data_IF_308645471465
#
_entry.id   IF_308645471465
#
_cell.length_a   1.000
_cell.length_b   1.000
_cell.length_c   1.000
_cell.angle_alpha   90.00
_cell.angle_beta   90.00
_cell.angle_gamma   90.00
#
_symmetry.space_group_name_H-M   'P 1'
#
loop_
_entity.id
_entity.type
_entity.pdbx_description
1 polymer ?
#
# COMPACT_ATOMS: atom_id res chain seq x y z
N UNK A 1 13.25 9.79 14.21
CA UNK A 1 11.94 10.68 13.05
C UNK A 1 11.81 10.09 11.97
N UNK A 2 10.86 8.75 12.08
CA UNK A 2 10.80 8.06 11.02
C UNK A 2 9.67 6.97 11.29
N UNK A 3 9.11 7.06 12.28
CA UNK A 3 7.74 6.43 12.69
C UNK A 3 6.59 7.19 12.64
N UNK A 4 6.59 8.46 12.60
CA UNK A 4 5.48 9.42 12.07
C UNK A 4 5.19 9.75 10.97
N UNK A 5 6.55 9.21 9.60
CA UNK A 5 6.27 9.18 8.26
C UNK A 5 5.33 7.70 8.12
N UNK A 6 6.14 6.48 8.69
CA UNK A 6 5.46 5.38 8.46
C UNK A 6 3.40 5.34 8.82
N UNK A 7 3.60 5.44 10.02
CA UNK A 7 2.06 5.73 10.63
C UNK A 7 1.34 6.90 9.83
N UNK A 8 1.89 8.14 9.07
CA UNK A 8 0.98 8.34 8.09
C UNK A 8 0.84 7.95 7.19
N UNK A 9 1.27 7.01 6.61
CA UNK A 9 1.64 6.12 5.61
C UNK A 9 0.81 5.00 5.57
N UNK A 10 0.55 4.76 6.61
CA UNK A 10 -0.35 3.55 6.91
C UNK A 10 -1.59 3.98 7.43
N UNK A 11 -1.86 5.01 7.85
CA UNK A 11 -3.44 5.97 8.19
C UNK A 11 -4.17 5.82 6.62
N UNK A 12 -3.18 7.04 5.60
CA UNK A 12 -3.68 7.24 4.15
C UNK A 12 -3.76 5.60 3.27
N UNK A 13 -3.20 4.93 3.94
CA UNK A 13 -3.63 4.00 3.02
C UNK A 13 -4.74 2.73 3.45
N UNK A 14 -4.99 3.16 5.12
CA UNK A 14 -5.84 1.63 5.80
C UNK A 14 -7.04 2.38 5.53
N UNK A 15 -7.19 3.07 4.80
CA UNK A 15 -9.16 3.48 3.78
C UNK A 15 -9.12 2.46 2.67
N UNK A 16 -8.25 2.74 1.81
CA UNK A 16 -8.37 1.75 0.38
C UNK A 16 -8.25 0.56 0.60
N UNK A 17 -7.06 -0.17 1.91
CA UNK A 17 -7.14 -1.52 2.00
C UNK A 17 -8.38 -2.00 2.90
N UNK A 18 -8.78 -1.13 3.32
CA UNK A 18 -10.07 -1.30 3.85
C UNK A 18 -11.45 -1.63 2.64
N UNK A 19 -11.41 -0.83 1.66
CA UNK A 19 -12.45 -0.54 0.05
C UNK A 19 -11.90 -1.73 -0.41
N UNK A 20 -11.04 -2.40 -0.65
CA UNK A 20 -11.01 -3.50 -1.45
C UNK A 20 -11.19 -4.30 -1.10
N UNK A 21 -11.28 -4.70 0.38
CA UNK A 21 -11.75 -6.21 1.14
C UNK A 21 -13.48 -5.86 1.40
N UNK A 22 -13.92 -4.79 1.58
CA UNK A 22 -15.41 -4.54 1.63
C UNK A 22 -15.92 -4.76 0.02
N UNK A 23 -15.02 -4.05 -1.27
CA UNK A 23 -15.82 -4.14 -2.70
C UNK A 23 -15.71 -5.35 -3.10
N UNK A 24 -14.26 -5.91 -2.85
CA UNK A 24 -14.39 -7.58 -3.25
C UNK A 24 -15.18 -8.28 -2.41
N UNK A 25 -15.45 -8.24 -0.71
CA UNK A 25 -16.43 -9.46 -0.34
C UNK A 25 -17.67 -8.93 -1.07
N UNK A 26 -18.24 -8.02 -0.88
CA UNK A 26 -19.85 -7.26 -1.36
C UNK A 26 -19.89 -8.19 -2.73
N UNK A 27 -18.28 -8.35 -3.93
CA UNK A 27 -18.97 -8.45 -5.01
C UNK A 27 -18.90 -10.08 -5.34
N UNK A 28 -17.83 -10.81 -4.78
CA UNK A 28 -17.50 -12.29 -4.31
C UNK A 28 -17.65 -12.99 -3.12
N UNK A 29 -18.19 -12.64 -2.35
CA UNK A 29 -18.60 -13.16 -0.74
C UNK A 29 -17.91 -14.08 -0.21
N UNK A 30 -16.50 -13.44 -0.86
CA UNK A 30 -15.41 -14.15 -0.27
C UNK A 30 -14.26 -13.36 -0.18
N UNK A 31 -13.11 -13.47 0.93
CA UNK A 31 -11.56 -12.45 0.81
C UNK A 31 -11.08 -12.59 -0.42
N UNK A 32 -10.79 -11.59 -0.84
CA UNK A 32 -9.25 -11.70 -1.67
C UNK A 32 -8.02 -12.67 -0.76
N UNK A 33 -7.61 -13.34 -2.53
CA UNK A 33 -6.45 -13.82 -2.07
C UNK A 33 -4.86 -12.58 -1.99
N UNK A 34 -3.88 -13.47 -1.49
CA UNK A 34 -2.87 -12.37 -1.35
C UNK A 34 -2.84 -11.91 -2.92
N UNK A 35 -2.16 -12.96 -3.44
CA UNK A 35 -2.34 -12.23 -5.29
C UNK A 35 -3.43 -10.88 -5.48
N UNK A 36 -4.70 -11.30 -5.36
CA UNK A 36 -5.36 -10.88 -5.99
C UNK A 36 -6.12 -9.41 -5.30
N UNK A 37 -5.25 -9.62 -3.67
CA UNK A 37 -5.32 -7.98 -3.01
C UNK A 37 -3.93 -7.12 -3.60
N UNK A 38 -3.13 -7.92 -3.81
CA UNK A 38 -1.76 -7.53 -4.29
C UNK A 38 -2.15 -7.26 -5.77
N UNK A 39 -2.31 -7.33 -6.51
CA UNK A 39 -2.71 -6.84 -8.27
C UNK A 39 -3.94 -5.60 -7.59
N UNK A 40 -5.00 -5.99 -7.09
CA UNK A 40 -5.60 -4.76 -6.63
C UNK A 40 -5.17 -3.42 -5.95
N UNK A 41 -4.31 -3.75 -5.36
CA UNK A 41 -3.84 -2.29 -4.20
C UNK A 41 -2.90 -1.77 -5.56
N UNK A 42 -1.77 -3.09 -6.19
CA UNK A 42 -1.17 -1.91 -7.14
C UNK A 42 -1.17 -0.67 -8.34
N UNK A 43 -3.18 -1.16 -8.28
CA UNK A 43 -3.50 0.07 -9.68
C UNK A 43 -3.30 1.60 -8.26
N UNK A 44 -3.49 1.54 -6.55
CA UNK A 44 -3.49 2.29 -5.92
C UNK A 44 -2.08 2.49 -5.35
N UNK A 45 -1.24 1.56 -5.86
CA UNK A 45 0.08 2.06 -5.29
C UNK A 45 0.29 3.73 -6.05
N UNK A 46 0.60 3.55 -7.23
CA UNK A 46 1.06 4.70 -7.79
C UNK A 46 0.90 5.99 -7.31
N UNK A 47 -0.27 5.91 -6.81
CA UNK A 47 -1.12 7.15 -6.36
C UNK A 47 0.03 7.20 -5.06
N UNK A 48 -0.47 6.84 -4.28
CA UNK A 48 1.26 6.68 -3.04
C UNK A 48 2.93 7.21 -2.97
N UNK A 49 3.00 6.13 -4.25
CA UNK A 49 4.30 6.49 -4.17
C UNK A 49 5.13 7.34 -5.12
N UNK A 50 3.68 7.75 -6.03
CA UNK A 50 4.16 9.44 -6.72
C UNK A 50 4.71 9.25 -7.85
N UNK A 51 4.81 10.04 -8.70
CA UNK A 51 5.49 9.68 -10.20
C UNK A 51 6.93 9.90 -9.56
N UNK A 52 7.60 8.97 -10.61
CA UNK A 52 9.29 9.01 -10.53
C UNK A 52 9.66 10.08 -11.19
N UNK A 53 10.59 10.69 -10.88
CA UNK A 53 11.34 12.19 -11.25
C UNK A 53 12.40 11.78 -12.60
N UNK A 54 11.48 11.04 -13.78
CA UNK A 54 12.63 11.05 -14.82
C UNK A 54 13.37 12.27 -15.17
N UNK A 55 13.63 13.13 -15.02
CA UNK A 55 13.82 14.78 -15.64
C UNK A 55 15.18 15.58 -14.70
N UNK A 56 15.58 14.47 -13.64
CA UNK A 56 16.54 15.69 -12.92
C UNK A 56 18.34 14.83 -13.32
N UNK A 57 18.59 16.45 -14.42
CA UNK A 57 19.99 15.34 -14.75
C UNK A 57 21.16 15.66 -13.79
N UNK A 58 21.07 16.02 -12.49
CA UNK A 58 21.88 16.19 -11.58
C UNK A 58 21.35 15.04 -10.13
N UNK A 59 22.00 13.88 -10.05
CA UNK A 59 21.93 13.59 -8.63
C UNK A 59 20.44 11.97 -8.97
N UNK A 60 20.67 11.64 -10.01
CA UNK A 60 19.96 10.19 -10.22
C UNK A 60 19.96 9.23 -9.41
N UNK A 61 20.84 8.44 -8.02
CA UNK A 61 20.86 7.85 -7.18
C UNK A 61 19.53 8.09 -6.11
N UNK A 62 19.89 9.69 -5.62
CA UNK A 62 19.84 10.00 -4.60
C UNK A 62 18.07 10.01 -4.62
N UNK A 63 17.13 10.35 -5.49
CA UNK A 63 15.98 10.05 -5.81
C UNK A 63 15.42 8.90 -6.20
N UNK A 64 16.43 7.88 -6.79
CA UNK A 64 16.06 6.58 -6.93
C UNK A 64 15.82 6.27 -5.19
N UNK A 65 16.77 6.06 -4.59
CA UNK A 65 16.83 5.61 -3.71
C UNK A 65 15.64 5.83 -2.54
N UNK A 66 15.41 7.43 -2.42
CA UNK A 66 14.15 7.65 -1.82
C UNK A 66 12.77 7.38 -2.59
N UNK A 67 12.46 6.91 -3.81
CA UNK A 67 11.64 6.23 -4.03
C UNK A 67 11.32 5.16 -3.83
N UNK A 68 12.37 4.24 -3.76
CA UNK A 68 12.77 2.78 -3.43
C UNK A 68 12.43 2.89 -2.41
N UNK A 69 12.53 3.54 -0.91
CA UNK A 69 12.58 3.53 0.24
C UNK A 69 11.62 4.03 0.34
N UNK A 70 10.51 4.79 0.05
CA UNK A 70 8.90 5.07 -0.05
C UNK A 70 7.83 4.42 -0.61
N UNK A 71 8.29 3.36 -1.73
CA UNK A 71 7.78 1.95 -2.26
C UNK A 71 7.55 1.19 -1.34
N UNK A 72 9.00 0.54 -0.45
CA UNK A 72 8.94 -0.27 0.56
C UNK A 72 8.44 0.30 1.58
N UNK A 73 7.93 1.33 2.17
CA UNK A 73 7.18 1.58 3.56
C UNK A 73 5.67 1.56 3.21
N UNK A 74 5.40 1.89 2.04
CA UNK A 74 3.97 1.60 1.41
C UNK A 74 3.38 -0.12 1.29
N UNK A 75 4.72 -0.52 1.00
CA UNK A 75 4.22 -2.33 0.99
C UNK A 75 4.11 -3.13 2.16
N UNK A 76 5.47 -2.54 2.78
CA UNK A 76 5.14 -2.69 4.41
C UNK A 76 3.66 -2.48 5.31
N UNK A 77 3.67 -1.19 5.16
CA UNK A 77 2.18 -1.20 5.67
C UNK A 77 1.29 -1.35 4.83
N UNK A 78 1.15 -2.05 3.60
CA UNK A 78 0.04 -2.77 3.19
C UNK A 78 0.32 -4.23 3.87
N UNK A 79 1.30 -4.80 3.71
CA UNK A 79 1.13 -5.84 4.44
C UNK A 79 0.77 -6.55 6.01
N UNK A 80 0.89 -5.19 6.72
CA UNK A 80 0.44 -5.07 8.02
C UNK A 80 -1.09 -5.06 7.93
N UNK A 81 -1.29 -4.06 6.77
CA UNK A 81 -3.02 -3.85 7.19
C UNK A 81 -3.87 -5.16 6.28
N UNK A 82 -3.26 -5.66 5.49
CA UNK A 82 -3.49 -6.62 4.87
C UNK A 82 -4.40 -7.50 5.76
N UNK A 83 -2.72 -8.00 6.70
CA UNK A 83 -3.03 -9.18 7.87
C UNK A 83 -4.19 -8.67 8.48
N UNK A 84 -4.28 -7.43 9.09
CA UNK A 84 -5.21 -7.00 10.05
C UNK A 84 -6.12 -7.33 9.37
N UNK A 85 -6.28 -6.76 8.42
CA UNK A 85 -8.08 -6.79 7.86
C UNK A 85 -8.19 -8.26 7.68
N UNK A 86 -7.39 -9.04 7.25
CA UNK A 86 -7.96 -10.86 6.93
C UNK A 86 -8.13 -11.47 8.90
N UNK A 87 -7.09 -11.10 9.77
CA UNK A 87 -6.93 -11.21 11.12
C UNK A 87 -8.89 -10.85 11.63
N UNK A 88 -8.94 -9.75 11.56
CA UNK A 88 -10.26 -9.50 11.94
C UNK A 88 -11.47 -9.96 11.29
N UNK A 89 -11.66 -10.06 9.96
CA UNK A 89 -12.29 -11.27 9.01
C UNK A 89 -12.68 -12.61 9.41
N UNK A 90 -11.46 -12.57 9.91
CA UNK A 90 -11.79 -14.07 10.46
C UNK A 90 -12.12 -14.58 11.55
N UNK A 91 -11.97 -13.45 12.52
CA UNK A 91 -12.61 -13.27 13.61
C UNK A 91 -13.69 -13.26 14.53
N UNK A 92 -15.23 -12.98 13.07
CA UNK A 92 -16.39 -12.69 12.82
C UNK A 92 -16.78 -13.68 12.56
#
# INVERSE_FOLDING_TARGET
>A
MDSSDFDGIKRDISLTVNDIFEDFEEDNNCLPTIEEFRKLFSGYAEQYIGPMDELSVEGITNNFEKHQSREQKIWRAVNELEAEQRFLRSEQ
#
